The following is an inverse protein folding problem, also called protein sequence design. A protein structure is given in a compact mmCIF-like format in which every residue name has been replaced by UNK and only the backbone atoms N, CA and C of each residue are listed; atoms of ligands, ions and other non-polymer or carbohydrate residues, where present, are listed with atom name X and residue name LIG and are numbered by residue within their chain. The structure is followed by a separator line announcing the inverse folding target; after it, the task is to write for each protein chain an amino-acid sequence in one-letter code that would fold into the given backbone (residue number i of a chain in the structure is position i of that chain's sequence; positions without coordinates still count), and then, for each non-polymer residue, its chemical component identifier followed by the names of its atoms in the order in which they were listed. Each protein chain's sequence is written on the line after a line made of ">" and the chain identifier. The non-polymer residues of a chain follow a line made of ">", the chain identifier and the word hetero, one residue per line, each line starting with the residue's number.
data_IF_120029496009
#
_entry.id   IF_120029496009
#
_cell.length_a   1.000
_cell.length_b   1.000
_cell.length_c   1.000
_cell.angle_alpha   90.00
_cell.angle_beta   90.00
_cell.angle_gamma   90.00
#
_symmetry.space_group_name_H-M   'P 1'
#
loop_
_entity.id
_entity.type
_entity.pdbx_description
1 polymer ?
#
# COMPACT_ATOMS: atom_id res chain seq x y z
N UNK A 1 6.95 -14.72 1.70
CA UNK A 1 5.98 -14.96 0.95
C UNK A 1 4.72 -15.06 1.32
N UNK A 2 3.77 -14.32 1.86
CA UNK A 2 2.44 -15.41 2.53
C UNK A 2 1.61 -14.98 1.95
N UNK A 3 0.57 -15.97 1.23
CA UNK A 3 -0.43 -15.86 0.58
C UNK A 3 -1.81 -16.07 1.25
N UNK A 4 -2.43 -15.09 1.67
CA UNK A 4 -3.92 -15.34 2.23
C UNK A 4 -5.13 -15.49 1.35
N UNK A 5 -5.65 -16.26 1.25
CA UNK A 5 -7.13 -16.61 0.39
C UNK A 5 -8.41 -16.05 1.94
N UNK A 6 -8.77 -14.60 1.68
CA UNK A 6 -9.38 -14.40 2.95
C UNK A 6 -11.12 -14.65 2.72
N UNK A 7 -11.72 -14.58 1.47
CA UNK A 7 -12.98 -14.59 0.75
C UNK A 7 -13.69 -15.55 -0.38
N UNK A 8 -14.32 -16.43 -0.38
CA UNK A 8 -14.82 -16.41 -1.63
C UNK A 8 -16.93 -16.13 -1.47
N UNK A 9 -17.62 -16.03 -2.07
CA UNK A 9 -18.79 -16.04 -2.21
C UNK A 9 -19.30 -16.25 -3.33
N UNK A 10 -20.94 -17.38 -3.25
CA UNK A 10 -21.41 -17.80 -4.22
C UNK A 10 -22.69 -17.27 -3.92
N UNK A 11 -23.29 -17.22 -5.08
CA UNK A 11 -24.82 -17.18 -5.15
C UNK A 11 -26.04 -18.70 -4.74
N UNK A 12 -24.93 -19.50 -4.00
CA UNK A 12 -25.55 -20.81 -3.02
C UNK A 12 -25.60 -20.18 -1.59
N UNK A 13 -24.79 -18.94 -0.84
CA UNK A 13 -24.54 -18.50 0.01
C UNK A 13 -25.07 -16.75 0.37
N UNK A 14 -26.19 -16.83 -0.48
CA UNK A 14 -27.16 -15.58 0.09
C UNK A 14 -26.46 -14.32 -1.01
N UNK A 15 -25.67 -14.35 -1.93
CA UNK A 15 -24.42 -13.14 -2.45
C UNK A 15 -25.37 -12.88 -3.53
N UNK A 16 -25.73 -11.38 -3.61
CA UNK A 16 -26.57 -11.40 -4.76
C UNK A 16 -25.97 -11.33 -6.06
N UNK A 17 -24.31 -11.41 -6.29
CA UNK A 17 -23.35 -11.49 -7.58
C UNK A 17 -22.30 -12.66 -6.80
N UNK A 18 -22.15 -13.51 -7.82
CA UNK A 18 -20.86 -14.24 -7.97
C UNK A 18 -19.48 -13.57 -7.67
N UNK A 19 -18.30 -13.34 -6.75
CA UNK A 19 -17.38 -13.20 -6.92
C UNK A 19 -16.37 -13.29 -6.12
N UNK A 20 -15.11 -13.75 -6.75
CA UNK A 20 -13.63 -14.70 -5.82
C UNK A 20 -12.91 -13.34 -5.79
N UNK A 21 -12.64 -12.70 -4.08
CA UNK A 21 -11.39 -12.25 -4.39
C UNK A 21 -10.15 -12.96 -3.99
N UNK A 22 -9.11 -12.65 -4.82
CA UNK A 22 -8.10 -13.16 -4.59
C UNK A 22 -6.70 -11.83 -4.54
N UNK A 23 -5.66 -11.80 -3.05
CA UNK A 23 -4.99 -11.07 -3.20
C UNK A 23 -3.36 -12.12 -2.78
N UNK A 24 -2.53 -11.18 -3.22
CA UNK A 24 -0.72 -11.59 -2.82
C UNK A 24 -0.33 -10.53 -2.06
N UNK A 25 0.13 -10.69 -0.94
CA UNK A 25 0.77 -9.82 0.05
C UNK A 25 2.40 -10.45 -0.22
N UNK A 26 3.08 -9.49 -0.52
CA UNK A 26 4.60 -9.58 -0.43
C UNK A 26 5.09 -8.74 1.16
N UNK A 27 5.21 -9.53 1.88
CA UNK A 27 5.59 -9.43 3.06
C UNK A 27 7.02 -8.45 2.79
N UNK A 28 7.23 -7.60 3.74
CA UNK A 28 8.65 -6.60 3.61
C UNK A 28 9.55 -7.22 3.91
N UNK A 29 10.23 -7.69 2.45
CA UNK A 29 12.17 -8.31 2.04
C UNK A 29 13.00 -7.11 2.64
N UNK A 30 13.73 -7.87 3.43
CA UNK A 30 15.29 -7.24 3.25
C UNK A 30 16.18 -7.66 2.75
N UNK A 31 16.93 -6.92 2.38
CA UNK A 31 17.92 -7.19 1.51
C UNK A 31 19.69 -6.14 2.45
N UNK A 32 20.33 -6.50 2.80
CA UNK A 32 21.74 -6.26 2.97
C UNK A 32 22.25 -5.75 1.79
N UNK A 33 22.64 -4.58 1.57
CA UNK A 33 23.41 -3.98 0.12
C UNK A 33 24.73 -3.75 0.68
N UNK A 34 25.06 -3.62 2.32
CA UNK A 34 26.59 -3.65 2.53
C UNK A 34 26.27 -3.71 4.28
N UNK A 35 27.36 -3.24 4.76
CA UNK A 35 27.80 -3.73 6.37
C UNK A 35 26.69 -2.98 7.31
N UNK A 36 26.27 -1.70 7.01
CA UNK A 36 24.86 -0.41 7.72
C UNK A 36 24.36 -0.62 6.36
N UNK A 37 23.60 -0.72 5.57
CA UNK A 37 22.57 -0.12 4.55
C UNK A 37 22.01 -1.36 3.93
N UNK A 38 20.62 -1.68 3.65
CA UNK A 38 19.69 -1.99 3.04
C UNK A 38 18.42 -1.27 2.25
N UNK A 39 18.12 -2.47 1.81
CA UNK A 39 16.79 -2.34 0.69
C UNK A 39 15.65 -3.40 1.33
N UNK A 40 14.66 -2.51 1.48
CA UNK A 40 13.43 -3.24 1.54
C UNK A 40 12.84 -3.47 0.38
N UNK A 41 11.67 -3.98 -0.11
CA UNK A 41 10.70 -4.36 -0.82
C UNK A 41 9.62 -4.83 0.22
N UNK A 42 8.67 -4.07 -0.22
CA UNK A 42 7.45 -4.40 -0.35
C UNK A 42 5.95 -4.47 -1.40
N UNK A 43 5.35 -5.14 -1.57
CA UNK A 43 4.38 -5.04 -2.78
C UNK A 43 3.04 -6.06 -2.40
N UNK A 44 1.78 -5.66 -3.29
CA UNK A 44 0.43 -6.44 -2.79
C UNK A 44 -0.32 -6.18 -4.21
N UNK A 45 -0.84 -7.39 -5.01
CA UNK A 45 -1.82 -7.60 -5.88
C UNK A 45 -2.78 -8.09 -5.42
N UNK A 46 -3.82 -7.59 -5.90
CA UNK A 46 -5.11 -8.16 -5.82
C UNK A 46 -6.40 -8.03 -6.98
N UNK A 47 -7.10 -9.12 -7.26
CA UNK A 47 -7.91 -9.23 -8.10
C UNK A 47 -9.41 -9.91 -7.83
N UNK A 48 -10.13 -9.06 -8.24
CA UNK A 48 -11.67 -9.26 -7.48
C UNK A 48 -12.35 -9.70 -9.34
N UNK A 49 -12.12 -11.57 -9.14
CA UNK A 49 -13.74 -12.27 -10.51
C UNK A 49 -14.80 -12.14 -10.44
N UNK A 50 -15.28 -11.31 -11.40
CA UNK A 50 -16.62 -10.92 -11.59
C UNK A 50 -17.10 -10.17 -12.48
N UNK A 51 -18.12 -10.59 -13.48
CA UNK A 51 -18.41 -10.28 -14.28
C UNK A 51 -18.03 -8.52 -14.63
N UNK A 52 -18.87 -8.02 -13.70
CA UNK A 52 -18.29 -6.15 -13.60
C UNK A 52 -18.57 -5.96 -12.36
N UNK A 53 -17.95 -4.68 -11.85
CA UNK A 53 -17.71 -3.94 -10.16
C UNK A 53 -18.56 -3.60 -9.98
N UNK A 54 -20.08 -3.77 -10.48
CA UNK A 54 -21.57 -3.32 -10.31
C UNK A 54 -22.19 -4.26 -9.80
N UNK A 55 -22.42 -3.74 -8.49
CA UNK A 55 -22.85 -4.69 -7.29
C UNK A 55 -22.17 -5.53 -6.56
N UNK A 56 -20.89 -5.74 -6.67
CA UNK A 56 -20.01 -5.92 -5.66
C UNK A 56 -19.93 -5.34 -4.87
N UNK A 57 -20.11 -5.42 -3.46
CA UNK A 57 -19.91 -4.52 -2.44
C UNK A 57 -18.76 -4.05 -2.37
N UNK A 58 -18.33 -2.96 -1.96
CA UNK A 58 -17.23 -2.05 -2.22
C UNK A 58 -16.23 -2.51 -1.27
N UNK A 59 -16.84 -3.22 0.21
CA UNK A 59 -15.79 -4.15 0.26
C UNK A 59 -14.62 -5.14 0.12
N UNK A 60 -15.32 -5.80 -1.21
CA UNK A 60 -14.36 -6.43 -1.97
C UNK A 60 -14.12 -5.38 -3.08
N UNK A 61 -13.83 -4.61 -3.34
CA UNK A 61 -13.43 -4.19 -4.28
C UNK A 61 -12.45 -3.36 -3.55
N UNK A 62 -10.99 -2.96 -4.65
CA UNK A 62 -9.80 -2.34 -4.23
C UNK A 62 -10.03 -1.04 -4.44
N UNK A 63 -9.28 -0.42 -3.11
CA UNK A 63 -9.06 1.32 -3.33
C UNK A 63 -7.24 1.17 -2.53
N UNK A 64 -6.94 2.81 -3.12
CA UNK A 64 -5.38 2.45 -2.92
C UNK A 64 -4.96 4.17 -2.31
N UNK A 65 -4.07 4.60 -1.57
CA UNK A 65 -3.60 5.56 -1.39
C UNK A 65 -3.75 5.56 0.48
N UNK A 66 -2.35 6.75 0.48
CA UNK A 66 -2.39 6.26 2.61
C UNK A 66 -1.33 5.90 3.09
N UNK A 67 -0.69 5.84 4.27
CA UNK A 67 -0.30 5.22 5.04
C UNK A 67 0.32 3.93 3.98
N UNK A 68 -0.15 2.77 4.25
CA UNK A 68 -0.13 1.59 4.00
C UNK A 68 -0.13 0.63 2.71
N UNK A 69 0.15 1.90 1.44
CA UNK A 69 -0.48 1.71 0.06
C UNK A 69 0.81 2.46 -0.69
N UNK A 70 0.51 3.52 -1.23
CA UNK A 70 0.56 5.00 -1.74
C UNK A 70 1.08 6.04 -0.99
N UNK A 71 1.82 6.37 0.04
CA UNK A 71 2.37 7.07 1.01
C UNK A 71 2.16 8.76 -0.16
N UNK A 72 1.73 9.89 0.93
CA UNK A 72 1.81 10.24 0.31
C UNK A 72 0.56 10.77 -0.57
N UNK A 73 -0.29 10.29 -0.45
CA UNK A 73 -2.03 10.28 -0.84
C UNK A 73 -3.01 10.02 0.32
N UNK A 74 -4.24 10.82 -0.03
CA UNK A 74 -5.06 10.95 1.10
C UNK A 74 -5.87 8.95 1.17
N UNK A 75 -5.99 8.35 2.25
CA UNK A 75 -6.52 7.25 2.53
C UNK A 75 -7.61 6.93 1.74
N UNK A 76 -7.43 5.72 0.64
CA UNK A 76 -8.22 5.38 -0.09
C UNK A 76 -8.66 6.25 -1.09
N UNK A 77 -7.81 7.30 -1.47
CA UNK A 77 -7.88 8.37 -2.95
C UNK A 77 -7.73 8.14 -4.05
N UNK A 78 -7.58 6.93 -3.90
CA UNK A 78 -6.79 5.90 -5.60
C UNK A 78 -7.39 5.00 -5.88
N UNK A 79 -8.44 5.01 -6.71
CA UNK A 79 -9.46 4.69 -7.53
C UNK A 79 -10.38 4.47 -8.52
N UNK A 80 -11.31 4.14 -8.81
CA UNK A 80 -12.20 4.21 -10.21
C UNK A 80 -12.83 6.03 -9.84
N UNK A 81 -12.69 6.41 -10.53
CA UNK A 81 -13.11 7.56 -10.07
C UNK A 81 -14.97 7.76 -11.46
N UNK A 82 -15.89 8.03 -10.34
CA UNK A 82 -17.29 7.83 -10.77
C UNK A 82 -18.27 9.00 -10.39
N UNK A 83 -18.14 10.35 -11.41
CA UNK A 83 -18.41 11.90 -11.04
C UNK A 83 -17.63 11.93 -10.07
N UNK A 84 -17.36 12.73 -9.20
CA UNK A 84 -17.08 13.47 -7.47
C UNK A 84 -16.67 11.92 -6.75
N UNK A 85 -17.32 10.55 -6.51
CA UNK A 85 -16.88 9.63 -5.78
C UNK A 85 -15.75 9.08 -6.64
N UNK A 86 -14.87 8.45 -5.16
CA UNK A 86 -13.89 7.50 -5.61
C UNK A 86 -14.30 6.12 -4.49
N UNK A 87 -14.50 5.03 -5.92
CA UNK A 87 -15.13 3.89 -5.85
C UNK A 87 -13.58 2.93 -6.07
N UNK A 88 -14.24 1.63 -5.34
CA UNK A 88 -13.16 0.61 -5.93
C UNK A 88 -13.40 -0.24 -6.98
N UNK A 89 -12.10 -0.60 -7.58
CA UNK A 89 -11.84 -1.17 -8.55
C UNK A 89 -11.66 -2.27 -8.34
N UNK A 90 -11.92 -3.69 -9.58
CA UNK A 90 -11.56 -4.69 -9.51
C UNK A 90 -10.33 -5.51 -9.29
N UNK A 91 -9.30 -4.92 -9.63
CA UNK A 91 -7.70 -5.45 -9.51
C UNK A 91 -6.73 -3.93 -8.65
N UNK A 92 -5.86 -4.37 -8.07
CA UNK A 92 -5.30 -3.34 -8.09
C UNK A 92 -3.63 -4.34 -7.58
N UNK A 93 -2.63 -3.36 -8.00
CA UNK A 93 -1.13 -3.29 -8.07
C UNK A 93 -0.70 -2.66 -7.02
N UNK A 94 0.10 -2.70 -6.26
CA UNK A 94 0.86 -1.73 -5.56
C UNK A 94 2.17 -1.88 -5.34
N UNK A 95 3.42 -1.54 -4.99
CA UNK A 95 4.95 -2.00 -4.53
C UNK A 95 5.67 -0.46 -4.16
N UNK A 96 6.32 -0.88 -3.32
CA UNK A 96 7.53 -0.12 -2.21
C UNK A 96 8.83 -0.71 -2.13
N UNK A 97 9.79 0.55 -2.59
CA UNK A 97 11.00 -0.11 -2.72
C UNK A 97 11.64 1.33 -1.34
N UNK A 98 12.32 0.24 -0.28
CA UNK A 98 12.66 1.61 0.40
C UNK A 98 13.84 1.29 0.85
N UNK A 99 14.96 2.65 0.66
CA UNK A 99 16.61 2.16 1.12
C UNK A 99 16.53 2.81 2.13
N UNK A 100 17.47 1.84 3.15
CA UNK A 100 17.58 2.46 4.35
C UNK A 100 19.52 2.93 4.00
N UNK A 101 19.94 3.91 4.41
CA UNK A 101 21.43 4.76 4.22
C UNK A 101 21.96 4.20 5.74
N UNK A 102 23.36 3.97 5.50
CA UNK A 102 24.05 3.93 6.93
C UNK A 102 24.00 5.59 7.68
N UNK A 103 23.50 5.10 9.07
CA UNK A 103 22.93 6.05 9.93
C UNK A 103 24.32 6.19 11.06
N UNK A 104 24.85 7.50 11.49
CA UNK A 104 25.44 7.24 12.84
C UNK A 104 24.94 7.08 13.97
N UNK A 105 24.85 6.23 14.42
CA UNK A 105 24.30 5.96 15.73
C UNK A 105 23.12 4.92 15.90
N UNK A 106 23.20 4.34 16.85
CA UNK A 106 22.49 2.89 17.31
C UNK A 106 20.72 3.69 17.05
N UNK A 107 20.86 4.60 17.53
CA UNK A 107 19.02 5.11 18.16
C UNK A 107 18.23 5.71 16.12
N UNK A 108 18.89 5.91 15.45
CA UNK A 108 18.39 6.92 14.28
C UNK A 108 18.29 5.80 12.85
N UNK A 109 17.60 5.67 12.26
CA UNK A 109 17.22 5.04 10.85
C UNK A 109 16.53 6.42 9.90
N UNK A 110 17.18 6.20 8.69
CA UNK A 110 16.27 7.06 7.15
C UNK A 110 16.00 5.92 6.56
N UNK A 111 15.05 6.61 5.52
CA UNK A 111 14.53 5.33 4.78
C UNK A 111 13.79 6.15 3.99
N UNK A 112 14.35 6.05 2.69
CA UNK A 112 14.04 6.74 1.06
C UNK A 112 12.86 5.90 0.63
N UNK A 113 11.73 6.00 0.51
CA UNK A 113 10.67 5.34 -0.20
C UNK A 113 10.05 6.03 -1.62
N UNK A 114 9.76 5.00 -2.65
CA UNK A 114 9.11 4.70 -3.52
C UNK A 114 8.09 4.06 -3.98
N UNK A 115 6.82 4.50 -4.16
CA UNK A 115 5.56 3.83 -4.47
C UNK A 115 5.18 3.75 -5.37
N UNK A 116 4.22 2.98 -5.83
CA UNK A 116 3.72 2.79 -7.13
C UNK A 116 2.30 1.85 -6.40
N UNK A 117 1.04 2.70 -7.66
CA UNK A 117 -0.08 1.92 -7.17
C UNK A 117 -0.87 2.48 -8.55
N UNK A 118 -1.38 1.20 -8.78
CA UNK A 118 -2.64 1.50 -9.43
C UNK A 118 -4.12 0.56 -9.35
N UNK A 119 -5.18 1.04 -9.31
CA UNK A 119 -6.41 0.42 -9.05
C UNK A 119 -7.11 0.60 -10.97
N UNK A 120 -7.68 -0.91 -11.36
CA UNK A 120 -8.02 -1.11 -12.36
C UNK A 120 -9.49 -1.30 -12.58
N UNK A 121 -10.16 -0.33 -13.88
CA UNK A 121 -11.00 -1.15 -14.06
C UNK A 121 -11.05 -1.38 -15.47
N UNK A 122 -10.55 -2.75 -15.76
CA UNK A 122 -10.16 -3.10 -17.22
C UNK A 122 -8.58 -3.06 -17.72
N UNK A 123 -8.47 -3.01 -18.72
CA UNK A 123 -7.05 -2.59 -19.08
C UNK A 123 -6.02 -1.49 -19.39
N UNK A 124 -7.43 -0.15 -18.69
CA UNK A 124 -6.13 1.22 -18.89
C UNK A 124 -6.30 2.15 -17.91
N UNK A 125 -5.23 2.00 -16.96
CA UNK A 125 -5.37 3.01 -15.73
C UNK A 125 -3.21 3.32 -16.20
N UNK A 126 -2.97 4.32 -15.55
CA UNK A 126 -1.98 5.10 -15.55
C UNK A 126 -1.13 4.82 -13.93
N UNK A 127 0.07 3.96 -13.97
CA UNK A 127 0.75 4.22 -12.30
C UNK A 127 0.53 5.42 -11.87
N UNK A 128 0.16 6.10 -10.46
CA UNK A 128 0.43 6.56 -9.57
C UNK A 128 1.65 6.35 -8.90
N UNK A 129 2.68 6.98 -8.72
CA UNK A 129 3.68 7.18 -7.86
C UNK A 129 3.64 8.11 -6.67
N UNK A 130 4.57 8.08 -5.72
CA UNK A 130 5.19 8.71 -4.50
C UNK A 130 6.62 8.54 -4.14
N UNK A 131 7.08 9.73 -3.52
CA UNK A 131 8.42 9.60 -3.11
C UNK A 131 8.37 9.98 -1.59
N UNK A 132 8.76 9.19 -0.44
CA UNK A 132 8.84 9.92 0.74
C UNK A 132 10.41 9.48 1.64
N UNK A 133 10.40 10.08 2.32
CA UNK A 133 11.86 10.22 3.48
C UNK A 133 11.24 9.48 4.82
N UNK A 134 11.73 8.41 6.13
CA UNK A 134 11.04 8.38 7.28
C UNK A 134 11.95 8.41 8.06
N UNK A 135 12.02 8.70 9.08
CA UNK A 135 12.84 8.75 10.52
C UNK A 135 12.70 7.97 11.53
N UNK A 136 13.25 6.90 11.80
CA UNK A 136 13.00 5.61 12.78
C UNK A 136 14.17 6.27 14.18
N UNK A 137 13.15 6.53 15.02
CA UNK A 137 14.09 6.66 16.63
C UNK A 137 13.79 6.08 17.60
N UNK A 138 14.57 4.96 18.13
CA UNK A 138 14.39 4.53 19.27
C UNK A 138 14.51 5.34 20.77
N UNK A 139 13.83 6.10 21.01
CA UNK A 139 13.17 6.82 22.42
C UNK A 139 12.94 6.16 23.35
N UNK A 140 13.50 6.41 24.82
CA UNK A 140 13.36 5.97 26.18
C UNK A 140 12.25 5.45 26.29
N UNK A 141 10.67 6.04 25.83
CA UNK A 141 9.49 5.41 25.48
C UNK A 141 8.84 4.47 24.60
N UNK A 142 10.14 4.29 23.57
CA UNK A 142 9.40 2.98 22.93
C UNK A 142 10.24 3.27 21.58
N UNK A 143 10.36 2.61 20.22
CA UNK A 143 10.57 3.40 19.03
C UNK A 143 9.56 4.33 18.05
N UNK A 144 9.98 5.10 18.00
CA UNK A 144 9.07 6.32 16.99
C UNK A 144 9.06 6.11 15.48
N UNK A 145 8.90 6.40 15.02
CA UNK A 145 8.40 6.55 12.94
C UNK A 145 7.95 7.68 13.12
N UNK A 146 8.70 8.89 12.10
CA UNK A 146 7.86 9.80 11.33
C UNK A 146 7.99 9.34 9.69
N UNK A 147 7.26 9.75 9.28
CA UNK A 147 7.11 9.63 7.65
C UNK A 147 6.54 11.00 6.89
N UNK A 148 7.71 11.14 5.60
CA UNK A 148 6.89 12.55 5.10
C UNK A 148 6.82 12.11 3.95
N UNK A 149 5.66 11.94 2.78
CA UNK A 149 5.83 11.52 1.44
C UNK A 149 4.64 12.57 0.53
N UNK A 150 5.00 12.26 -0.19
CA UNK A 150 4.46 13.13 -1.71
C UNK A 150 4.04 12.60 -2.94
N UNK A 151 2.88 12.60 -3.33
CA UNK A 151 2.37 11.61 -4.09
C UNK A 151 2.24 12.55 -5.63
N UNK A 152 2.57 12.21 -6.32
CA UNK A 152 2.78 12.72 -8.00
C UNK A 152 1.40 13.27 -8.08
N UNK A 153 -0.04 12.61 -7.86
CA UNK A 153 -1.33 13.40 -8.47
C UNK A 153 -1.47 14.71 -7.67
N UNK A 154 -1.26 14.62 -6.20
CA UNK A 154 -1.64 16.26 -5.54
C UNK A 154 -0.48 16.58 -5.32
N UNK A 155 0.26 16.60 -5.28
CA UNK A 155 1.67 17.17 -5.06
C UNK A 155 1.96 17.88 -3.86
N UNK A 156 1.21 17.23 -3.00
CA UNK A 156 0.78 17.94 -1.18
C UNK A 156 1.78 16.81 -0.52
N UNK A 157 2.43 17.33 0.76
CA UNK A 157 3.32 16.27 1.63
C UNK A 157 2.10 15.86 2.76
N UNK A 158 2.33 15.08 3.12
CA UNK A 158 1.56 14.13 3.93
C UNK A 158 2.36 13.21 5.18
N UNK A 159 2.51 13.94 6.15
CA UNK A 159 3.78 13.37 7.67
C UNK A 159 2.22 12.72 7.93
N UNK A 160 3.06 11.40 8.18
CA UNK A 160 2.81 10.28 9.41
C UNK A 160 3.50 9.73 10.17
N UNK A 161 3.23 9.81 11.42
CA UNK A 161 3.25 9.16 12.70
C UNK A 161 2.87 7.78 13.26
N UNK A 162 3.85 7.22 14.14
CA UNK A 162 3.53 5.86 14.41
C UNK A 162 4.69 5.61 15.68
N UNK A 163 3.82 4.84 16.26
CA UNK A 163 4.84 4.47 17.49
C UNK A 163 4.74 2.56 16.72
N UNK A 164 6.03 2.17 16.81
CA UNK A 164 6.44 0.96 16.42
C UNK A 164 6.47 0.00 17.82
N UNK A 165 5.62 -0.93 17.73
CA UNK A 165 6.04 -2.51 18.46
C UNK A 165 7.72 -2.70 17.98
N UNK A 166 8.13 -3.16 19.74
CA UNK A 166 9.61 -3.32 19.18
C UNK A 166 8.85 -4.98 19.79
N UNK A 167 9.51 -5.92 18.75
CA UNK A 167 9.26 -7.52 18.75
C UNK A 167 10.86 -7.92 18.37
#
# INVERSE_FOLDING_TARGET
>A
MRIDFRSAASKRLLSERDFVRTHLRLQQQWWPLGERDSLALRGEIGFTAAASRAGVPQDYLFRSGGAQTVRGHAYQSLGVREGDAVVGGRAFLWGSLEYHPPVRGPWARLSLCRGCGRTLVGATCGPVTAVGAGLRWQSPVGPLALDLARGSRSGRWYPHFALMVAF
#
